data_IF_168053136809
#
_entry.id   IF_168053136809
#
_cell.length_a   1.000
_cell.length_b   1.000
_cell.length_c   1.000
_cell.angle_alpha   90.00
_cell.angle_beta   90.00
_cell.angle_gamma   90.00
#
_symmetry.space_group_name_H-M   'P 1'
#
loop_
_entity.id
_entity.type
_entity.pdbx_description
1 polymer ?
#
# COMPACT_ATOMS: atom_id res chain seq x y z
N UNK A 1 -2.37 -12.59 -9.01
CA UNK A 1 -3.36 -12.02 -8.18
C UNK A 1 -4.44 -13.25 -8.50
N UNK A 2 -5.41 -12.18 -9.10
CA UNK A 2 -7.03 -13.09 -9.53
C UNK A 2 -7.15 -15.23 -9.44
N UNK A 3 -6.15 -15.48 -10.10
CA UNK A 3 -5.78 -16.58 -10.49
C UNK A 3 -5.75 -17.26 -9.18
N UNK A 4 -4.57 -16.72 -8.41
CA UNK A 4 -3.80 -17.61 -6.91
C UNK A 4 -4.92 -17.20 -6.40
N UNK A 5 -5.83 -16.32 -6.30
CA UNK A 5 -7.46 -15.82 -5.43
C UNK A 5 -8.15 -17.28 -6.08
N UNK A 6 -8.86 -17.48 -6.89
CA UNK A 6 -9.66 -18.25 -7.29
C UNK A 6 -8.97 -19.83 -6.76
N UNK A 7 -7.78 -20.10 -6.60
CA UNK A 7 -7.57 -21.40 -6.03
C UNK A 7 -7.56 -21.67 -4.51
N UNK A 8 -7.18 -20.75 -3.66
CA UNK A 8 -7.06 -20.52 -2.06
C UNK A 8 -8.17 -19.74 -1.42
N UNK A 9 -9.53 -19.24 -2.50
CA UNK A 9 -11.17 -18.84 -1.57
C UNK A 9 -11.56 -19.92 -1.74
N UNK A 10 -12.61 -20.20 -0.59
CA UNK A 10 -13.28 -20.99 -0.48
C UNK A 10 -14.70 -20.79 0.05
N UNK A 11 -16.00 -21.23 -0.36
CA UNK A 11 -16.88 -21.08 0.22
C UNK A 11 -17.45 -21.89 1.39
N UNK A 12 -17.93 -21.39 2.63
CA UNK A 12 -17.99 -22.04 3.98
C UNK A 12 -19.54 -22.16 4.03
N UNK A 13 -20.67 -23.04 4.40
CA UNK A 13 -21.67 -23.57 4.92
C UNK A 13 -22.25 -24.20 5.53
N UNK A 14 -23.16 -24.06 6.40
CA UNK A 14 -23.73 -24.82 7.63
C UNK A 14 -24.89 -24.88 6.87
N UNK A 15 -24.74 -26.86 7.56
CA UNK A 15 -26.33 -27.05 7.12
C UNK A 15 -26.93 -27.82 8.40
N UNK A 16 -28.22 -27.66 8.58
CA UNK A 16 -28.84 -28.07 9.58
C UNK A 16 -29.90 -29.06 8.78
N UNK A 17 -30.14 -30.07 9.38
CA UNK A 17 -31.41 -31.27 8.64
C UNK A 17 -31.19 -30.89 6.98
N UNK A 18 -30.33 -30.84 6.12
CA UNK A 18 -30.08 -30.93 5.12
C UNK A 18 -30.27 -29.32 4.30
N UNK A 19 -30.91 -27.96 4.95
CA UNK A 19 -30.90 -26.87 4.87
C UNK A 19 -29.54 -25.79 4.79
N UNK A 20 -29.06 -24.98 3.87
CA UNK A 20 -28.53 -23.83 4.28
C UNK A 20 -28.99 -23.04 5.03
N UNK A 21 -28.19 -23.24 6.77
CA UNK A 21 -28.32 -21.97 7.79
C UNK A 21 -27.81 -21.13 7.88
N UNK A 22 -26.09 -21.48 7.54
CA UNK A 22 -25.67 -19.84 7.86
C UNK A 22 -24.46 -20.30 6.30
N UNK A 23 -23.84 -19.21 5.64
CA UNK A 23 -22.97 -18.97 4.43
C UNK A 23 -21.73 -17.82 5.04
N UNK A 24 -20.55 -18.10 4.73
CA UNK A 24 -18.86 -17.46 4.99
C UNK A 24 -18.29 -18.03 3.76
N UNK A 25 -17.15 -17.15 3.71
CA UNK A 25 -15.83 -17.29 3.06
C UNK A 25 -14.66 -17.77 3.87
N UNK A 26 -13.80 -18.51 3.15
CA UNK A 26 -12.70 -18.75 3.98
C UNK A 26 -11.33 -19.09 2.84
N UNK A 27 -10.23 -19.41 3.09
CA UNK A 27 -9.49 -19.54 2.59
C UNK A 27 -8.56 -20.68 2.70
N UNK A 28 -8.36 -21.32 1.91
CA UNK A 28 -7.01 -22.69 2.05
C UNK A 28 -5.50 -22.49 2.21
N UNK A 29 -4.69 -23.15 2.92
CA UNK A 29 -3.65 -22.69 3.42
C UNK A 29 -2.95 -24.35 3.44
N UNK A 30 -1.72 -24.29 2.95
CA UNK A 30 -0.90 -25.86 3.16
C UNK A 30 0.09 -25.68 3.78
N UNK A 31 0.38 -26.40 4.75
CA UNK A 31 1.54 -26.62 6.17
C UNK A 31 2.01 -28.07 5.99
N UNK A 32 3.06 -28.06 5.27
CA UNK A 32 3.50 -29.62 5.65
C UNK A 32 2.86 -30.00 4.05
N UNK A 33 2.21 -31.45 4.30
CA UNK A 33 1.29 -32.09 3.64
C UNK A 33 -0.03 -32.15 3.47
N UNK A 34 -0.54 -31.05 4.95
CA UNK A 34 -1.75 -31.04 5.66
C UNK A 34 -2.39 -29.47 4.47
N UNK A 35 -3.76 -29.54 4.60
CA UNK A 35 -4.44 -28.20 3.76
C UNK A 35 -5.38 -27.78 5.27
N UNK A 36 -5.33 -26.76 5.33
CA UNK A 36 -6.56 -26.05 6.45
C UNK A 36 -7.19 -25.02 5.70
N UNK A 37 -8.34 -24.99 6.05
CA UNK A 37 -9.74 -23.91 5.64
C UNK A 37 -9.08 -22.86 7.09
N UNK A 38 -9.20 -21.29 6.78
CA UNK A 38 -9.36 -20.75 8.26
C UNK A 38 -10.00 -19.93 7.41
N UNK A 39 -11.28 -19.68 8.20
CA UNK A 39 -12.51 -18.94 7.92
C UNK A 39 -12.86 -18.34 9.86
N UNK A 40 -14.29 -17.49 9.41
CA UNK A 40 -14.52 -16.52 10.42
C UNK A 40 -15.33 -16.98 11.67
N UNK A 41 -15.16 -17.16 13.06
CA UNK A 41 -16.08 -18.04 14.16
C UNK A 41 -17.54 -18.41 13.62
N UNK A 42 -18.44 -16.87 13.62
CA UNK A 42 -19.48 -16.94 13.52
C UNK A 42 -20.31 -17.52 11.75
N UNK A 43 -18.86 -18.03 11.18
CA UNK A 43 -19.71 -18.57 9.89
C UNK A 43 -19.63 -20.03 10.25
N UNK A 44 -19.24 -20.67 11.20
CA UNK A 44 -19.12 -21.94 11.71
C UNK A 44 -20.14 -22.34 13.16
N UNK A 45 -20.28 -21.57 13.39
CA UNK A 45 -20.84 -21.89 14.88
C UNK A 45 -22.09 -20.45 14.94
N UNK A 46 -22.06 -19.98 14.78
CA UNK A 46 -23.12 -18.38 14.49
C UNK A 46 -22.51 -17.81 14.88
N UNK A 47 -23.39 -16.27 15.40
CA UNK A 47 -22.86 -14.53 16.57
C UNK A 47 -23.41 -15.42 17.62
N UNK A 48 -24.07 -16.12 17.89
CA UNK A 48 -24.46 -15.98 19.23
C UNK A 48 -24.66 -17.78 19.73
N UNK A 49 -23.41 -18.81 19.17
CA UNK A 49 -23.39 -20.19 19.11
C UNK A 49 -24.50 -20.76 18.59
N UNK A 50 -25.63 -20.51 17.58
CA UNK A 50 -26.43 -21.17 17.54
C UNK A 50 -26.19 -22.34 16.43
N UNK A 51 -25.25 -22.31 16.26
CA UNK A 51 -24.96 -23.88 15.38
C UNK A 51 -23.83 -24.60 16.07
N UNK A 52 -23.47 -24.09 17.17
CA UNK A 52 -22.33 -25.36 18.15
C UNK A 52 -22.43 -26.50 18.80
N UNK A 53 -23.67 -26.97 18.26
CA UNK A 53 -24.10 -28.46 18.75
C UNK A 53 -24.01 -28.85 17.43
N UNK A 54 -23.82 -28.66 16.00
CA UNK A 54 -24.22 -29.28 15.01
C UNK A 54 -23.05 -30.38 15.07
N UNK A 55 -22.86 -31.37 14.51
CA UNK A 55 -21.79 -32.15 14.24
C UNK A 55 -20.75 -31.38 13.03
N UNK A 56 -19.89 -31.62 12.73
CA UNK A 56 -18.75 -31.23 11.96
C UNK A 56 -19.31 -31.96 10.76
N UNK A 57 -20.56 -32.67 9.78
CA UNK A 57 -20.77 -33.48 8.99
C UNK A 57 -22.27 -32.04 8.40
N UNK A 58 -22.38 -31.22 9.07
CA UNK A 58 -22.99 -30.23 8.72
C UNK A 58 -22.29 -28.70 8.07
N UNK A 59 -20.74 -28.94 8.07
CA UNK A 59 -20.04 -28.01 7.59
C UNK A 59 -19.89 -28.82 6.39
N UNK A 60 -20.18 -27.78 5.09
CA UNK A 60 -19.59 -27.70 3.88
C UNK A 60 -18.64 -26.77 3.60
N UNK A 61 -17.41 -27.19 2.48
CA UNK A 61 -16.08 -26.20 2.35
C UNK A 61 -16.21 -26.83 0.82
N UNK A 62 -16.20 -25.60 -0.20
CA UNK A 62 -15.99 -25.90 -1.31
C UNK A 62 -15.48 -25.14 -2.05
N UNK A 63 -14.43 -25.41 -3.17
CA UNK A 63 -13.79 -24.46 -4.15
C UNK A 63 -14.42 -24.33 -5.49
N UNK A 64 -13.87 -23.07 -6.24
CA UNK A 64 -14.00 -22.73 -7.28
C UNK A 64 -12.63 -22.87 -8.19
N UNK A 65 -12.07 -23.34 -9.40
CA UNK A 65 -11.14 -23.49 -9.73
C UNK A 65 -10.85 -22.00 -11.11
N UNK A 66 -11.96 -21.29 -11.06
CA UNK A 66 -12.00 -20.65 -12.03
C UNK A 66 -13.24 -19.61 -11.98
N UNK A 67 -13.08 -18.20 -12.24
CA UNK A 67 -14.64 -17.74 -12.50
C UNK A 67 -16.02 -18.31 -12.94
N UNK A 68 -16.82 -18.56 -11.73
CA UNK A 68 -18.02 -19.45 -12.53
C UNK A 68 -18.00 -21.11 -12.94
N UNK A 69 -16.78 -21.58 -11.98
CA UNK A 69 -16.45 -23.00 -12.32
C UNK A 69 -17.75 -23.85 -11.22
N UNK A 70 -17.99 -24.90 -11.87
CA UNK A 70 -18.08 -25.65 -10.53
C UNK A 70 -17.59 -25.67 -9.05
N UNK A 71 -18.05 -25.89 -8.30
CA UNK A 71 -17.34 -26.21 -6.69
C UNK A 71 -17.27 -27.43 -6.64
N UNK A 72 -16.27 -27.58 -6.32
CA UNK A 72 -15.30 -28.89 -5.86
C UNK A 72 -15.64 -28.97 -4.50
N UNK A 73 -15.68 -29.97 -3.86
CA UNK A 73 -16.49 -30.45 -2.13
C UNK A 73 -14.56 -30.32 -1.49
N UNK A 74 -14.24 -29.70 -0.13
CA UNK A 74 -13.12 -30.50 0.34
C UNK A 74 -13.75 -30.89 1.21
N UNK A 75 -13.64 -32.19 1.75
CA UNK A 75 -13.72 -32.88 2.84
C UNK A 75 -13.02 -32.46 4.40
N UNK A 76 -14.37 -32.03 4.65
CA UNK A 76 -13.86 -31.77 6.78
C UNK A 76 -13.82 -32.61 7.37
N UNK A 77 -12.04 -32.80 7.50
CA UNK A 77 -11.52 -33.85 8.75
C UNK A 77 -11.90 -33.39 10.34
N UNK A 78 -11.95 -31.96 10.62
CA UNK A 78 -11.83 -31.33 11.97
C UNK A 78 -11.62 -30.17 11.96
N UNK A 79 -12.24 -29.60 13.18
CA UNK A 79 -12.42 -28.16 13.21
C UNK A 79 -11.27 -28.14 14.05
N UNK A 80 -9.75 -27.82 13.82
CA UNK A 80 -8.48 -27.63 14.67
C UNK A 80 -8.52 -27.13 16.28
N UNK A 81 -9.10 -26.14 16.07
CA UNK A 81 -9.41 -25.02 16.86
C UNK A 81 -10.00 -23.53 16.88
N UNK A 82 -10.89 -22.72 17.32
CA UNK A 82 -11.02 -21.57 16.80
C UNK A 82 -11.50 -20.83 18.19
N UNK A 83 -11.72 -19.54 18.07
CA UNK A 83 -11.49 -18.33 18.99
C UNK A 83 -12.97 -17.59 18.85
N UNK A 84 -13.93 -17.75 19.82
CA UNK A 84 -15.11 -16.76 19.61
C UNK A 84 -14.59 -15.43 20.01
N UNK A 85 -14.19 -14.84 20.71
CA UNK A 85 -13.76 -13.61 21.19
C UNK A 85 -12.59 -12.46 20.15
N UNK A 86 -12.07 -13.47 19.06
CA UNK A 86 -11.32 -12.77 18.31
C UNK A 86 -11.56 -13.22 16.62
N UNK A 87 -12.73 -14.13 16.69
CA UNK A 87 -13.80 -14.45 15.32
C UNK A 87 -13.43 -15.14 14.70
N UNK A 88 -12.44 -16.59 15.20
CA UNK A 88 -11.59 -17.23 13.79
C UNK A 88 -11.78 -18.76 13.71
N UNK A 89 -11.84 -19.21 13.29
CA UNK A 89 -11.90 -21.00 13.31
C UNK A 89 -10.75 -21.56 11.96
N UNK A 90 -10.02 -22.42 12.21
CA UNK A 90 -8.88 -23.27 11.49
C UNK A 90 -9.71 -24.72 11.73
N UNK A 91 -9.99 -24.84 10.23
CA UNK A 91 -10.48 -26.20 9.57
C UNK A 91 -9.51 -27.37 9.41
N UNK A 92 -8.75 -28.79 9.64
CA UNK A 92 -8.45 -28.91 8.76
C UNK A 92 -9.51 -30.02 7.25
N UNK A 93 -8.83 -30.23 6.33
CA UNK A 93 -9.51 -30.47 5.34
C UNK A 93 -8.79 -31.69 4.41
N UNK A 94 -9.69 -32.52 3.90
CA UNK A 94 -8.88 -33.56 3.29
C UNK A 94 -8.62 -32.89 1.61
N UNK A 95 -7.59 -32.41 0.86
CA UNK A 95 -7.32 -31.63 -0.26
C UNK A 95 -6.05 -32.56 -0.64
N UNK A 96 -6.10 -33.13 -2.02
CA UNK A 96 -4.70 -33.07 -2.31
C UNK A 96 -4.57 -32.16 -3.50
N UNK A 97 -2.96 -31.81 -3.74
CA UNK A 97 -2.39 -31.03 -4.54
C UNK A 97 -1.59 -31.79 -5.61
N UNK A 98 -2.34 -32.70 -6.50
CA UNK A 98 -1.58 -33.70 -7.15
C UNK A 98 -0.67 -33.07 -8.20
N UNK A 99 -0.77 -32.11 -8.79
CA UNK A 99 0.20 -31.32 -9.80
C UNK A 99 1.27 -30.50 -8.72
N UNK A 100 0.97 -30.54 -7.94
CA UNK A 100 1.98 -29.68 -6.89
C UNK A 100 1.72 -27.98 -7.13
N UNK A 101 0.57 -27.01 -7.61
CA UNK A 101 0.35 -26.40 -7.96
C UNK A 101 -0.03 -24.86 -7.13
N UNK A 102 -0.33 -25.78 -5.88
CA UNK A 102 -0.90 -25.23 -4.88
C UNK A 102 -0.05 -23.84 -4.32
N UNK A 103 -0.25 -23.02 -4.28
CA UNK A 103 0.56 -21.37 -4.21
C UNK A 103 1.54 -21.43 -2.61
N UNK A 104 2.64 -21.15 -3.08
CA UNK A 104 3.65 -20.73 -1.61
C UNK A 104 3.32 -19.42 -1.37
N UNK A 105 2.94 -19.33 0.03
CA UNK A 105 2.58 -18.04 0.90
C UNK A 105 3.46 -17.73 1.98
N UNK A 106 3.73 -17.09 2.42
CA UNK A 106 4.22 -16.44 3.86
C UNK A 106 2.61 -15.46 4.68
N UNK A 107 3.25 -15.80 6.04
CA UNK A 107 2.56 -15.19 7.11
C UNK A 107 2.91 -13.87 7.47
N UNK A 108 2.26 -13.01 7.11
CA UNK A 108 3.14 -11.28 7.12
C UNK A 108 2.37 -10.83 8.46
N UNK A 109 3.56 -10.73 10.10
CA UNK A 109 2.82 -10.27 11.14
C UNK A 109 2.98 -8.81 10.86
N UNK A 110 4.23 -8.45 10.35
CA UNK A 110 3.95 -6.73 10.38
C UNK A 110 3.27 -6.66 9.10
N UNK A 111 3.05 -5.45 8.27
CA UNK A 111 3.10 -4.57 6.88
C UNK A 111 2.57 -2.79 7.06
N UNK A 112 2.71 -2.67 5.99
CA UNK A 112 2.42 -1.10 5.84
C UNK A 112 0.61 -0.36 6.04
N UNK A 113 0.79 1.12 6.48
CA UNK A 113 -0.62 1.82 6.40
C UNK A 113 -0.73 1.68 4.91
N UNK A 114 -2.28 1.95 3.75
CA UNK A 114 -2.11 2.39 2.38
C UNK A 114 -1.45 0.89 1.71
N UNK A 115 -1.00 -0.12 2.51
CA UNK A 115 -0.69 -0.92 1.46
C UNK A 115 -1.84 -1.93 0.55
N UNK A 116 -1.64 -1.67 -0.69
CA UNK A 116 -2.71 -2.70 -1.52
C UNK A 116 -3.04 -4.09 -1.22
N UNK A 117 -4.23 -4.21 -0.58
CA UNK A 117 -4.72 -5.95 -0.23
C UNK A 117 -5.39 -6.01 -1.08
N UNK A 118 -5.50 -7.55 -1.55
CA UNK A 118 -6.93 -7.92 -1.79
C UNK A 118 -7.77 -9.11 -1.67
N UNK A 119 -8.44 -9.56 -1.41
CA UNK A 119 -9.44 -10.71 -1.07
C UNK A 119 -10.62 -10.69 -1.91
N UNK A 120 -10.80 -12.09 -1.74
CA UNK A 120 -12.22 -12.89 -2.53
C UNK A 120 -12.78 -13.63 -2.13
N UNK A 121 -14.21 -13.38 -1.92
CA UNK A 121 -15.25 -14.17 -1.24
C UNK A 121 -16.62 -14.33 -1.89
N UNK A 122 -17.19 -14.83 -1.15
CA UNK A 122 -18.63 -14.91 -1.99
C UNK A 122 -20.13 -14.75 -1.27
N UNK A 123 -20.40 -13.37 -2.01
CA UNK A 123 -21.28 -12.91 -1.10
C UNK A 123 -23.28 -13.63 -1.04
N UNK A 124 -23.87 -13.24 -0.21
CA UNK A 124 -25.16 -14.01 -0.29
C UNK A 124 -25.98 -13.89 -1.19
N UNK A 125 -25.72 -12.36 -2.13
CA UNK A 125 -26.24 -12.17 -2.82
C UNK A 125 -26.05 -13.08 -4.07
N UNK A 126 -25.09 -13.48 -4.24
CA UNK A 126 -24.38 -14.05 -5.84
C UNK A 126 -23.45 -15.11 -5.18
N UNK A 127 -24.53 -16.34 -4.34
CA UNK A 127 -23.67 -17.43 -3.92
C UNK A 127 -22.89 -18.27 -4.68
N UNK A 128 -23.15 -18.32 -5.82
CA UNK A 128 -22.24 -19.07 -6.83
C UNK A 128 -21.13 -18.32 -7.53
N UNK A 129 -21.07 -17.00 -7.65
CA UNK A 129 -19.68 -16.36 -7.57
C UNK A 129 -18.88 -15.84 -6.61
N UNK A 130 -17.48 -15.96 -6.73
CA UNK A 130 -16.56 -15.87 -6.04
C UNK A 130 -16.30 -14.43 -7.08
N UNK A 131 -16.07 -13.36 -5.71
CA UNK A 131 -15.91 -11.95 -6.29
C UNK A 131 -14.45 -11.50 -5.48
N UNK A 132 -13.46 -11.21 -6.24
CA UNK A 132 -12.26 -10.65 -5.87
C UNK A 132 -12.52 -9.05 -5.78
N UNK A 133 -12.34 -8.26 -4.78
CA UNK A 133 -12.51 -6.83 -4.33
C UNK A 133 -10.68 -6.24 -4.29
N UNK A 134 -10.70 -5.30 -5.02
CA UNK A 134 -9.56 -4.20 -4.43
C UNK A 134 -9.36 -3.36 -3.26
N UNK A 135 -8.38 -3.15 -2.24
CA UNK A 135 -8.23 -2.76 -1.16
C UNK A 135 -7.28 -1.83 -0.33
N UNK A 136 -6.93 -1.25 0.73
CA UNK A 136 -5.92 -1.05 0.86
C UNK A 136 -6.04 -0.81 2.41
N UNK A 137 -4.98 -1.28 3.48
CA UNK A 137 -4.77 -1.32 4.66
C UNK A 137 -5.10 0.33 5.27
N UNK A 138 -5.89 0.84 6.23
CA UNK A 138 -6.56 2.04 6.56
C UNK A 138 -5.39 2.01 7.69
N UNK A 139 -5.96 1.38 8.86
CA UNK A 139 -5.63 1.10 10.15
C UNK A 139 -4.26 0.41 10.87
N UNK A 140 -3.60 0.34 11.63
CA UNK A 140 -3.61 -0.90 12.29
C UNK A 140 -4.02 -1.04 13.55
N UNK A 141 -5.16 -1.47 14.64
CA UNK A 141 -5.11 -1.48 15.60
C UNK A 141 -3.92 -2.00 16.53
N UNK A 142 -4.50 -1.85 17.82
CA UNK A 142 -3.33 -3.06 18.34
C UNK A 142 -3.68 -4.19 18.59
N UNK A 143 -2.74 -5.04 18.36
CA UNK A 143 -2.41 -6.71 18.35
C UNK A 143 -3.46 -7.36 17.95
N UNK A 144 -4.62 -7.33 17.99
CA UNK A 144 -6.01 -8.07 17.70
C UNK A 144 -6.41 -8.08 16.60
N UNK A 145 -6.71 -6.59 15.71
CA UNK A 145 -7.27 -6.06 14.58
C UNK A 145 -7.07 -5.19 13.49
N UNK A 146 -7.10 -5.33 12.59
CA UNK A 146 -6.73 -4.56 11.49
C UNK A 146 -7.71 -3.79 10.64
N UNK A 147 -8.29 -2.56 10.15
CA UNK A 147 -8.32 -2.23 8.76
C UNK A 147 -8.23 -2.23 7.90
N UNK A 148 -9.26 -2.66 6.94
CA UNK A 148 -8.93 -2.23 5.03
C UNK A 148 -10.24 -1.65 4.53
N UNK A 149 -9.69 -1.09 3.81
CA UNK A 149 -11.00 0.09 3.04
C UNK A 149 -10.83 -0.68 1.61
N UNK A 150 -11.50 -0.51 0.49
CA UNK A 150 -12.32 -0.90 -0.88
C UNK A 150 -11.35 0.09 -1.20
N UNK A 151 -10.85 0.10 -2.67
CA UNK A 151 -10.35 1.29 -3.28
C UNK A 151 -11.44 1.76 -4.38
N UNK A 152 -10.96 3.15 -4.57
CA UNK A 152 -11.93 3.84 -5.37
C UNK A 152 -12.50 3.32 -6.60
N UNK A 153 -13.65 3.34 -6.66
CA UNK A 153 -14.92 2.16 -7.53
C UNK A 153 -15.32 1.23 -7.06
N UNK A 154 -14.73 0.30 -6.09
CA UNK A 154 -14.86 -0.97 -5.69
C UNK A 154 -15.94 -0.39 -4.60
N UNK A 155 -17.12 -1.02 -5.16
CA UNK A 155 -18.26 -0.78 -3.85
C UNK A 155 -18.87 -2.05 -3.70
N UNK A 156 -20.02 -2.49 -2.71
CA UNK A 156 -21.03 -3.32 -2.38
C UNK A 156 -22.20 -3.05 -2.94
N UNK A 157 -22.61 -3.62 -4.07
CA UNK A 157 -23.40 -2.75 -4.99
C UNK A 157 -25.38 -2.45 -4.40
N UNK A 158 -25.82 -3.21 -3.08
CA UNK A 158 -26.96 -2.62 -2.40
C UNK A 158 -25.93 -2.05 -0.60
N UNK A 159 -24.82 -1.88 -0.34
CA UNK A 159 -24.48 -1.79 0.88
C UNK A 159 -23.93 -2.92 1.69
N UNK A 160 -24.42 -2.66 2.91
CA UNK A 160 -23.88 -3.93 4.12
C UNK A 160 -24.61 -4.95 4.10
N UNK A 161 -25.92 -5.14 3.24
CA UNK A 161 -26.62 -6.34 2.74
C UNK A 161 -25.85 -6.92 1.84
N UNK A 162 -25.01 -6.46 1.03
CA UNK A 162 -23.97 -7.18 -0.27
C UNK A 162 -23.09 -7.86 0.27
N UNK A 163 -22.28 -6.86 1.44
CA UNK A 163 -21.46 -7.54 2.41
C UNK A 163 -21.34 -9.12 3.02
N UNK A 164 -22.34 -9.45 2.98
CA UNK A 164 -23.08 -10.59 4.26
C UNK A 164 -22.34 -11.92 3.13
N UNK A 165 -21.68 -12.78 3.47
CA UNK A 165 -20.69 -13.86 3.25
C UNK A 165 -19.40 -13.80 3.03
N UNK A 166 -19.19 -12.13 3.38
CA UNK A 166 -17.81 -12.18 2.68
C UNK A 166 -17.07 -12.14 3.91
N UNK A 167 -17.47 -12.82 5.65
CA UNK A 167 -17.10 -12.91 6.47
C UNK A 167 -15.45 -14.40 6.39
N UNK A 168 -14.69 -14.31 6.64
CA UNK A 168 -13.72 -15.33 6.78
C UNK A 168 -13.34 -14.92 5.60
N UNK A 169 -12.77 -14.34 4.62
CA UNK A 169 -11.99 -14.01 3.05
C UNK A 169 -10.59 -13.93 3.68
N UNK A 170 -9.98 -14.54 2.86
CA UNK A 170 -8.62 -14.14 3.55
C UNK A 170 -8.13 -12.61 2.77
N UNK A 171 -7.30 -11.79 3.41
CA UNK A 171 -6.70 -10.15 3.19
C UNK A 171 -5.08 -10.84 2.59
N UNK A 172 -5.10 -10.42 1.57
CA UNK A 172 -3.69 -10.67 0.74
C UNK A 172 -2.87 -9.47 0.47
N UNK A 173 -1.67 -9.65 0.35
CA UNK A 173 -0.68 -9.00 -0.20
C UNK A 173 -0.14 -9.45 -1.53
N UNK A 174 0.44 -9.46 -2.61
CA UNK A 174 1.43 -9.68 -3.12
C UNK A 174 2.95 -9.00 -3.61
N UNK A 175 3.32 -8.63 -3.16
CA UNK A 175 5.08 -8.39 -3.29
C UNK A 175 6.21 -9.19 -3.75
N UNK A 176 6.89 -9.18 -4.40
CA UNK A 176 7.75 -9.57 -5.61
C UNK A 176 7.42 -11.10 -5.88
N UNK A 177 6.01 -11.22 -6.33
CA UNK A 177 5.80 -12.54 -7.36
C UNK A 177 5.07 -13.40 -5.66
N UNK A 178 5.64 -13.06 -4.59
CA UNK A 178 5.08 -13.84 -3.45
C UNK A 178 3.51 -13.23 -2.87
N UNK A 179 2.96 -14.57 -2.23
CA UNK A 179 1.49 -14.19 -1.67
C UNK A 179 2.09 -14.59 -0.06
N UNK A 180 1.25 -12.91 0.74
CA UNK A 180 1.62 -12.72 1.88
C UNK A 180 0.15 -12.60 2.47
N UNK A 181 -0.50 -13.78 3.70
CA UNK A 181 -1.29 -13.95 4.29
C UNK A 181 -1.24 -12.96 5.26
N UNK A 182 -2.41 -11.93 5.30
CA UNK A 182 -2.09 -10.92 6.05
C UNK A 182 -3.53 -11.05 7.59
N UNK A 183 -4.40 -12.38 7.16
CA UNK A 183 -5.22 -12.56 7.71
C UNK A 183 -6.63 -12.66 7.43
N UNK A 184 -7.80 -12.69 8.36
CA UNK A 184 -9.56 -12.90 7.73
C UNK A 184 -10.18 -11.82 7.92
N UNK A 185 -11.35 -11.90 7.34
CA UNK A 185 -12.06 -10.18 7.34
C UNK A 185 -13.18 -11.05 7.96
N UNK A 186 -13.39 -10.06 8.85
CA UNK A 186 -14.41 -10.59 10.19
C UNK A 186 -16.11 -9.88 9.97
N UNK A 187 -15.98 -8.51 9.64
CA UNK A 187 -17.29 -7.39 9.47
C UNK A 187 -17.43 -6.35 8.82
N UNK A 188 -18.07 -5.98 8.07
CA UNK A 188 -18.34 -4.74 7.74
C UNK A 188 -18.80 -4.37 8.59
N UNK A 189 -17.92 -2.67 8.78
CA UNK A 189 -18.85 -1.82 10.10
C UNK A 189 -19.42 -0.64 9.32
N UNK A 190 -20.95 -0.64 9.23
CA UNK A 190 -21.36 0.82 8.86
C UNK A 190 -23.03 1.06 9.15
N UNK A 191 -23.45 1.52 10.26
CA UNK A 191 -24.89 2.13 10.38
C UNK A 191 -25.43 3.17 9.53
N UNK A 192 -24.40 3.19 8.63
CA UNK A 192 -24.47 4.38 7.77
C UNK A 192 -24.08 3.42 6.27
N UNK A 193 -24.22 3.08 5.32
CA UNK A 193 -23.93 2.54 4.17
C UNK A 193 -22.94 3.26 3.42
N UNK A 194 -22.06 4.15 3.94
CA UNK A 194 -21.09 5.33 3.62
C UNK A 194 -19.80 4.39 3.86
N UNK A 195 -18.93 3.44 4.58
CA UNK A 195 -18.22 3.44 4.84
C UNK A 195 -17.67 1.87 3.91
N UNK A 196 -16.54 1.85 3.47
CA UNK A 196 -16.36 0.73 2.55
C UNK A 196 -15.00 0.34 3.86
N UNK A 197 -14.79 0.27 4.53
CA UNK A 197 -14.34 -0.17 6.05
C UNK A 197 -14.65 -1.56 6.73
N UNK A 198 -13.30 -2.39 6.40
CA UNK A 198 -13.60 -4.11 6.70
C UNK A 198 -12.58 -3.87 8.05
N UNK A 199 -13.36 -4.96 8.93
CA UNK A 199 -12.45 -4.98 10.36
C UNK A 199 -11.84 -6.73 10.02
N UNK A 200 -10.66 -6.88 10.07
CA UNK A 200 -10.12 -8.15 9.98
C UNK A 200 -8.87 -8.47 11.46
N UNK A 201 -9.03 -9.80 11.40
CA UNK A 201 -8.27 -10.75 12.54
C UNK A 201 -7.07 -10.87 11.56
N UNK A 202 -6.01 -10.33 12.47
CA UNK A 202 -4.14 -10.67 12.12
C UNK A 202 -3.79 -12.14 12.20
N UNK A 203 -3.43 -12.37 11.21
CA UNK A 203 -2.98 -13.94 11.09
C UNK A 203 -2.01 -14.20 12.87
N UNK A 204 -1.69 -13.52 13.04
CA UNK A 204 -0.90 -13.29 14.44
C UNK A 204 -1.75 -14.26 15.23
N UNK A 205 -2.88 -14.35 15.27
CA UNK A 205 -3.43 -14.82 16.60
C UNK A 205 -3.55 -16.42 16.46
N UNK A 206 -4.19 -16.71 14.88
CA UNK A 206 -3.43 -18.45 14.62
C UNK A 206 -2.60 -18.95 13.68
N UNK A 207 -1.41 -17.87 13.56
CA UNK A 207 -0.34 -18.48 13.08
C UNK A 207 0.90 -20.01 13.52
N UNK A 208 0.66 -20.20 15.14
CA UNK A 208 1.10 -20.88 15.25
C UNK A 208 0.49 -22.41 14.67
N UNK A 209 -0.49 -22.67 14.92
CA UNK A 209 -1.43 -23.75 14.25
C UNK A 209 -1.11 -24.51 12.65
N UNK A 210 -0.80 -22.99 11.93
CA UNK A 210 -0.35 -23.10 10.60
C UNK A 210 1.14 -23.72 10.58
N UNK A 211 2.43 -23.70 11.49
CA UNK A 211 3.56 -23.99 11.93
C UNK A 211 4.48 -23.07 11.02
N UNK A 212 4.25 -22.07 10.55
CA UNK A 212 4.83 -20.90 10.04
C UNK A 212 5.00 -19.77 10.87
N UNK A 213 6.56 -19.41 10.73
CA UNK A 213 6.66 -17.79 11.52
C UNK A 213 6.30 -16.70 10.67
N UNK A 214 6.00 -15.87 11.37
CA UNK A 214 5.67 -14.65 11.30
C UNK A 214 6.93 -13.74 10.23
N UNK A 215 6.43 -13.42 9.49
CA UNK A 215 7.58 -12.24 8.85
C UNK A 215 6.98 -10.95 8.82
N UNK A 216 7.93 -9.53 8.52
CA UNK A 216 8.26 -8.57 8.52
C UNK A 216 7.89 -8.32 7.32
N UNK A 217 6.79 -7.93 6.94
CA UNK A 217 6.73 -7.06 5.35
C UNK A 217 6.55 -5.75 5.27
N UNK A 218 6.67 -5.09 6.44
CA UNK A 218 6.49 -3.83 6.91
C UNK A 218 7.69 -3.53 6.65
N UNK A 219 8.32 -3.68 5.61
CA UNK A 219 9.63 -2.81 5.12
C UNK A 219 9.24 -1.60 5.89
N UNK A 220 10.28 -0.94 6.32
CA UNK A 220 10.45 0.82 7.13
C UNK A 220 10.82 1.29 5.45
N UNK A 221 9.82 1.37 4.99
CA UNK A 221 10.30 2.67 4.55
C UNK A 221 11.18 3.92 5.23
N UNK A 222 12.30 3.44 5.51
CA UNK A 222 12.63 4.32 6.46
C UNK A 222 12.40 6.04 6.16
N UNK A 223 12.27 6.48 6.71
CA UNK A 223 12.27 8.09 6.71
C UNK A 223 14.02 8.02 6.36
N UNK A 224 14.05 8.89 5.18
CA UNK A 224 15.51 9.20 5.11
C UNK A 224 16.52 9.97 6.01
N UNK A 225 16.57 9.59 6.90
CA UNK A 225 17.28 10.32 8.42
C UNK A 225 18.49 10.65 7.44
N UNK A 226 18.67 9.84 7.16
CA UNK A 226 20.50 10.29 6.55
C UNK A 226 20.13 11.69 6.15
N UNK A 227 19.33 11.74 4.84
CA UNK A 227 18.98 12.41 3.85
C UNK A 227 18.77 13.65 4.92
N UNK A 228 17.90 13.66 5.79
CA UNK A 228 16.84 14.91 6.75
C UNK A 228 18.73 15.47 7.46
N UNK A 229 19.14 14.91 7.85
CA UNK A 229 20.16 14.98 8.89
C UNK A 229 21.28 15.71 8.05
N UNK A 230 22.11 15.53 7.29
CA UNK A 230 22.85 16.05 5.99
C UNK A 230 22.46 17.01 5.46
N UNK A 231 20.78 17.34 5.33
CA UNK A 231 20.69 18.73 4.72
C UNK A 231 20.77 20.10 5.96
N UNK A 232 20.58 19.38 7.16
CA UNK A 232 20.99 20.68 7.85
C UNK A 232 22.57 20.72 8.22
N UNK A 233 23.55 19.87 7.60
CA UNK A 233 24.82 20.54 7.56
C UNK A 233 24.95 21.36 6.14
N UNK A 234 24.02 21.38 5.75
CA UNK A 234 24.84 22.43 4.41
C UNK A 234 25.20 23.76 4.35
N UNK A 235 26.27 23.96 4.09
CA UNK A 235 27.26 25.38 4.40
C UNK A 235 26.66 26.17 3.06
N UNK A 236 25.74 27.01 3.41
CA UNK A 236 25.19 27.92 1.83
C UNK A 236 26.01 29.00 2.46
N UNK A 237 26.64 29.64 1.11
CA UNK A 237 27.45 30.90 0.77
C UNK A 237 26.43 31.87 -0.26
N UNK A 238 25.83 31.63 -0.52
CA UNK A 238 24.94 32.30 -1.91
C UNK A 238 23.68 32.75 -1.15
N UNK A 239 23.67 34.07 -0.58
CA UNK A 239 22.51 35.14 0.43
C UNK A 239 21.45 35.67 -1.00
N UNK A 240 21.82 35.03 -2.01
CA UNK A 240 20.83 36.08 -3.22
C UNK A 240 19.31 35.10 -2.97
N UNK A 241 18.39 36.04 -3.51
CA UNK A 241 16.78 35.00 -3.49
C UNK A 241 17.00 34.53 -4.95
N UNK A 242 15.39 34.18 -5.21
CA UNK A 242 15.47 33.74 -7.03
C UNK A 242 15.16 34.70 -7.65
N UNK A 243 15.40 35.64 -7.36
CA UNK A 243 15.21 36.68 -8.32
C UNK A 243 16.52 37.35 -8.50
N UNK A 244 17.20 37.78 -7.52
CA UNK A 244 18.71 38.38 -7.48
C UNK A 244 19.27 37.26 -8.54
N UNK A 245 19.72 36.05 -8.53
CA UNK A 245 20.16 35.06 -8.57
C UNK A 245 20.06 34.75 -10.25
N UNK A 246 18.23 34.95 -10.50
CA UNK A 246 18.21 35.14 -11.92
C UNK A 246 18.87 36.20 -12.54
N UNK A 247 18.95 37.88 -11.98
CA UNK A 247 18.95 38.97 -12.47
C UNK A 247 20.60 39.03 -12.32
N UNK A 248 21.07 38.66 -11.50
CA UNK A 248 22.82 38.36 -11.33
C UNK A 248 23.30 37.73 -13.00
N UNK A 249 22.50 36.50 -13.51
CA UNK A 249 22.86 36.11 -14.37
C UNK A 249 22.36 36.36 -15.82
N UNK A 250 21.38 36.99 -15.89
CA UNK A 250 20.55 37.56 -16.96
C UNK A 250 19.80 39.10 -16.93
N UNK A 251 20.55 39.98 -17.08
CA UNK A 251 19.89 41.51 -16.54
C UNK A 251 19.07 41.71 -17.64
N UNK A 252 18.53 40.84 -18.71
CA UNK A 252 17.58 41.41 -19.58
C UNK A 252 16.52 40.17 -19.58
N UNK A 253 16.61 39.47 -18.18
CA UNK A 253 14.99 38.73 -18.32
C UNK A 253 13.81 39.66 -18.45
N UNK A 254 12.49 39.46 -19.11
CA UNK A 254 11.92 40.10 -18.96
C UNK A 254 10.97 40.25 -17.64
N UNK A 255 10.40 41.14 -16.71
CA UNK A 255 9.88 41.46 -15.75
C UNK A 255 8.50 40.05 -15.22
N UNK A 256 8.02 40.01 -16.22
CA UNK A 256 6.97 39.12 -16.41
C UNK A 256 7.04 37.77 -16.25
N UNK A 257 8.32 37.11 -16.88
CA UNK A 257 9.00 35.77 -16.59
C UNK A 257 9.46 35.58 -14.71
N UNK A 258 10.06 36.66 -14.48
CA UNK A 258 10.41 37.02 -13.07
C UNK A 258 9.55 36.89 -11.94
N UNK A 259 8.02 37.59 -12.44
CA UNK A 259 6.70 37.68 -11.81
C UNK A 259 6.32 36.46 -11.78
N UNK A 260 6.17 35.42 -13.06
CA UNK A 260 5.85 34.14 -13.25
C UNK A 260 6.70 33.47 -11.94
N UNK A 261 8.04 32.86 -11.71
CA UNK A 261 8.60 32.23 -10.88
C UNK A 261 8.27 32.97 -9.78
N UNK A 262 8.09 33.74 -9.42
CA UNK A 262 7.79 34.20 -8.00
C UNK A 262 6.20 33.89 -7.84
N UNK A 263 5.51 33.57 -8.90
CA UNK A 263 3.80 33.31 -8.18
C UNK A 263 4.47 31.62 -8.46
N UNK A 264 4.70 30.74 -9.03
CA UNK A 264 4.86 28.99 -9.29
C UNK A 264 5.62 28.87 -7.14
N UNK A 265 7.03 29.83 -7.39
CA UNK A 265 7.52 29.88 -5.71
C UNK A 265 6.17 29.96 -5.13
N UNK A 266 5.54 30.94 -4.88
CA UNK A 266 4.77 30.95 -3.70
C UNK A 266 3.61 30.70 -3.43
N UNK A 267 3.31 29.87 -4.59
CA UNK A 267 1.60 28.75 -5.06
C UNK A 267 2.35 27.25 -4.29
N UNK A 268 3.75 27.01 -4.56
CA UNK A 268 4.72 25.70 -4.36
C UNK A 268 4.98 25.85 -2.78
N UNK A 269 6.05 26.57 -2.47
CA UNK A 269 5.27 26.99 -0.64
C UNK A 269 3.89 26.86 0.37
N UNK A 270 2.87 27.20 -0.31
CA UNK A 270 1.41 26.75 0.43
C UNK A 270 0.94 25.54 0.24
N UNK A 271 1.27 24.93 -1.20
CA UNK A 271 0.91 23.33 -1.41
C UNK A 271 2.27 22.44 -0.72
N UNK A 272 3.22 22.92 -0.15
CA UNK A 272 4.48 21.74 0.37
C UNK A 272 4.19 21.98 1.74
N UNK A 273 3.21 22.85 2.47
CA UNK A 273 3.33 23.00 3.76
C UNK A 273 2.65 21.82 4.23
N UNK A 274 1.80 21.31 3.50
CA UNK A 274 0.80 20.20 3.57
C UNK A 274 1.58 18.71 3.83
N UNK A 275 3.29 18.40 3.75
CA UNK A 275 4.12 18.14 4.18
C UNK A 275 4.50 18.14 5.18
N UNK A 276 5.33 17.41 6.24
CA UNK A 276 6.37 17.56 7.26
C UNK A 276 7.29 18.35 6.78
N UNK A 277 8.37 18.97 7.88
CA UNK A 277 9.50 19.53 7.45
C UNK A 277 10.88 18.83 7.11
N UNK A 278 10.45 17.58 7.98
CA UNK A 278 11.16 16.50 8.20
C UNK A 278 11.39 15.56 6.53
N UNK A 279 10.16 15.63 5.99
CA UNK A 279 9.77 14.51 4.69
C UNK A 279 10.43 15.66 3.90
N UNK A 280 10.55 17.11 4.30
CA UNK A 280 10.98 17.99 2.98
C UNK A 280 12.38 18.25 2.87
N UNK A 281 13.34 18.26 3.87
CA UNK A 281 14.37 18.41 4.27
C UNK A 281 14.86 17.02 3.74
N UNK A 282 14.47 15.58 3.58
CA UNK A 282 14.80 14.69 2.96
C UNK A 282 14.81 14.54 1.36
N UNK A 283 13.40 14.97 0.96
CA UNK A 283 13.46 15.55 -0.76
C UNK A 283 14.46 16.78 -0.97
N UNK A 284 14.32 17.36 -0.27
CA UNK A 284 15.18 19.10 -0.75
C UNK A 284 16.59 18.17 -0.61
N UNK A 285 17.21 17.51 0.40
CA UNK A 285 19.08 17.12 0.13
C UNK A 285 18.95 16.03 -0.76
N UNK A 286 18.09 15.56 -1.74
CA UNK A 286 18.39 14.70 -2.35
C UNK A 286 18.46 15.34 -4.01
N UNK A 287 17.24 16.09 -4.00
CA UNK A 287 17.38 16.97 -5.04
C UNK A 287 18.58 17.75 -5.01
N UNK A 288 19.11 18.78 -4.39
CA UNK A 288 20.26 19.52 -4.06
C UNK A 288 21.39 18.77 -4.26
N UNK A 289 21.63 17.51 -3.83
CA UNK A 289 22.83 16.69 -4.37
C UNK A 289 22.94 16.14 -5.63
N UNK A 290 21.39 15.84 -5.91
CA UNK A 290 21.45 15.50 -7.76
C UNK A 290 21.55 16.29 -8.78
N UNK A 291 21.24 17.75 -8.59
CA UNK A 291 21.26 18.42 -9.02
C UNK A 291 22.91 19.51 -9.22
N UNK A 292 23.79 19.48 -7.70
CA UNK A 292 24.81 20.00 -8.22
C UNK A 292 26.06 19.44 -9.11
N UNK A 293 25.98 18.12 -9.19
CA UNK A 293 26.70 17.75 -10.53
C UNK A 293 26.05 18.72 -12.04
N UNK A 294 24.55 18.60 -12.03
CA UNK A 294 24.41 19.31 -13.56
C UNK A 294 24.69 20.70 -13.18
N UNK A 295 24.79 21.64 -12.30
CA UNK A 295 24.97 22.72 -12.24
C UNK A 295 26.83 23.14 -12.57
N UNK A 296 27.76 22.03 -11.84
CA UNK A 296 29.11 21.58 -12.35
C UNK A 296 29.42 21.61 -13.93
N UNK A 297 28.82 20.44 -14.19
CA UNK A 297 29.14 20.72 -15.83
C UNK A 297 28.25 21.83 -16.61
N UNK A 298 27.40 22.51 -16.19
CA UNK A 298 26.86 23.74 -16.60
C UNK A 298 27.97 24.92 -16.40
N UNK A 299 28.42 25.15 -15.57
CA UNK A 299 29.40 26.30 -15.53
C UNK A 299 30.39 25.77 -15.98
N UNK A 300 31.15 24.77 -16.27
CA UNK A 300 32.55 24.14 -16.72
C UNK A 300 32.44 24.23 -18.26
N UNK A 301 31.43 24.16 -18.48
CA UNK A 301 31.27 23.89 -20.29
C UNK A 301 30.75 25.57 -21.02
N UNK A 302 30.85 26.47 -20.26
CA UNK A 302 29.88 27.58 -20.15
C UNK A 302 31.43 28.71 -20.92
N UNK A 303 31.58 29.61 -21.99
CA UNK A 303 31.92 30.30 -22.43
C UNK A 303 31.63 31.63 -22.54
N UNK A 304 30.51 32.11 -22.26
CA UNK A 304 29.56 33.23 -21.83
C UNK A 304 29.61 33.89 -20.54
N UNK A 305 29.78 34.90 -19.77
CA UNK A 305 29.63 35.48 -19.00
C UNK A 305 28.08 35.12 -18.79
N UNK A 306 27.28 35.87 -19.20
CA UNK A 306 25.65 35.80 -18.88
C UNK A 306 24.88 34.66 -19.41
N UNK A 307 24.24 34.53 -18.63
CA UNK A 307 22.98 33.17 -18.92
C UNK A 307 21.34 33.82 -19.79
N UNK A 308 21.43 33.07 -20.74
CA UNK A 308 20.23 33.42 -21.73
C UNK A 308 18.93 32.44 -20.50
N UNK A 309 17.75 33.30 -21.40
CA UNK A 309 16.56 33.51 -20.80
C UNK A 309 15.75 31.55 -21.10
N UNK A 310 16.41 31.26 -22.50
CA UNK A 310 16.13 29.81 -22.82
C UNK A 310 17.25 28.64 -21.57
N UNK A 311 18.63 29.48 -21.31
CA UNK A 311 19.51 28.27 -20.77
C UNK A 311 18.68 28.28 -19.45
N UNK A 312 18.31 29.41 -18.60
CA UNK A 312 17.80 29.39 -17.10
C UNK A 312 16.46 28.72 -16.99
N UNK A 313 15.21 28.09 -18.23
CA UNK A 313 14.24 27.40 -18.48
C UNK A 313 14.86 26.06 -18.48
N UNK A 314 16.22 25.75 -19.30
CA UNK A 314 16.61 24.36 -19.75
C UNK A 314 17.47 23.91 -18.28
N UNK A 315 18.04 24.77 -17.52
CA UNK A 315 18.59 24.25 -16.42
C UNK A 315 17.39 23.90 -15.27
N UNK A 316 16.39 24.77 -14.74
CA UNK A 316 15.49 24.50 -14.15
C UNK A 316 14.57 23.31 -14.51
N UNK A 317 14.27 23.17 -15.63
CA UNK A 317 13.71 21.84 -16.53
C UNK A 317 14.97 20.42 -16.37
N UNK A 318 15.59 20.58 -16.42
CA UNK A 318 17.03 19.42 -16.13
C UNK A 318 16.84 19.08 -14.59
N UNK A 319 16.79 20.37 -13.56
CA UNK A 319 16.72 19.66 -12.43
C UNK A 319 15.67 19.18 -11.94
N UNK A 320 14.70 19.34 -12.42
CA UNK A 320 12.88 19.06 -12.17
C UNK A 320 13.07 17.41 -12.51
N UNK A 321 13.39 17.15 -13.99
CA UNK A 321 13.47 15.44 -14.39
C UNK A 321 14.53 14.83 -13.30
N UNK A 322 15.90 15.71 -13.22
CA UNK A 322 17.04 14.93 -12.24
C UNK A 322 16.16 14.87 -10.38
N UNK A 323 15.23 15.64 -10.33
CA UNK A 323 14.25 15.31 -8.88
C UNK A 323 13.59 14.35 -9.14
N UNK A 324 12.55 14.19 -10.49
CA UNK A 324 11.60 13.21 -10.58
C UNK A 324 12.79 11.62 -10.72
N UNK A 325 13.52 11.77 -11.29
CA UNK A 325 14.19 10.73 -11.60
C UNK A 325 14.73 10.22 -9.95
N UNK A 326 15.85 10.76 -9.04
CA UNK A 326 16.40 10.93 -7.81
C UNK A 326 15.41 10.02 -6.97
N UNK A 327 14.34 10.90 -6.47
CA UNK A 327 13.05 10.80 -6.05
C UNK A 327 12.66 9.03 -6.17
N UNK A 328 12.20 9.05 -7.51
CA UNK A 328 11.57 7.71 -7.68
C UNK A 328 12.64 6.84 -7.46
N UNK A 329 14.16 6.67 -7.87
CA UNK A 329 15.24 6.05 -7.29
C UNK A 329 15.23 5.90 -5.80
N UNK A 330 15.16 6.86 -4.89
CA UNK A 330 15.26 6.57 -3.56
C UNK A 330 14.41 6.15 -2.84
N UNK A 331 12.70 6.33 -3.17
CA UNK A 331 11.69 5.71 -2.89
C UNK A 331 11.66 4.23 -2.91
N UNK A 332 12.41 3.60 -3.86
CA UNK A 332 12.57 2.19 -3.50
C UNK A 332 13.13 1.67 -2.34
N UNK A 333 13.90 2.53 -1.65
CA UNK A 333 14.27 2.49 -0.32
C UNK A 333 13.85 3.14 0.85
N UNK A 334 13.12 4.21 1.01
CA UNK A 334 12.92 5.55 1.37
C UNK A 334 10.93 5.96 0.93
N UNK A 335 10.66 6.40 2.53
CA UNK A 335 9.32 6.79 1.93
C UNK A 335 9.15 8.22 1.70
N UNK A 336 9.43 8.68 0.49
CA UNK A 336 9.05 10.31 0.18
C UNK A 336 7.66 10.56 -0.10
N UNK A 337 7.10 11.29 0.48
CA UNK A 337 6.17 12.44 -0.32
C UNK A 337 5.64 11.99 -1.60
N UNK A 338 4.54 11.51 -2.25
CA UNK A 338 4.50 11.39 -3.66
C UNK A 338 4.07 12.95 -3.99
N UNK A 339 5.31 13.52 -4.93
CA UNK A 339 5.05 14.76 -5.80
C UNK A 339 4.93 14.43 -6.96
N UNK A 340 4.46 15.41 -7.42
CA UNK A 340 3.90 15.18 -9.03
C UNK A 340 5.53 15.90 -9.46
N UNK A 341 5.38 16.11 -11.01
CA UNK A 341 6.62 17.14 -11.40
C UNK A 341 6.48 18.41 -11.48
N UNK A 342 5.12 18.88 -11.43
CA UNK A 342 4.81 20.08 -10.69
C UNK A 342 5.39 20.52 -9.52
N UNK A 343 5.39 20.09 -8.50
CA UNK A 343 5.72 20.04 -7.56
C UNK A 343 7.19 19.85 -6.83
N UNK A 344 7.54 18.99 -7.59
CA UNK A 344 9.08 19.12 -7.94
C UNK A 344 9.71 19.73 -8.38
N UNK A 345 9.04 20.60 -9.25
CA UNK A 345 9.40 21.86 -10.03
C UNK A 345 9.54 22.69 -9.08
N UNK A 346 8.25 22.78 -8.39
CA UNK A 346 8.24 23.97 -7.30
C UNK A 346 9.41 23.61 -5.80
N UNK A 347 9.66 22.46 -5.75
CA UNK A 347 10.97 22.36 -4.87
C UNK A 347 11.96 22.43 -5.30
N UNK A 348 12.80 22.54 -6.70
CA UNK A 348 13.46 23.18 -7.17
C UNK A 348 13.60 24.72 -7.20
N UNK A 349 12.72 25.61 -7.70
CA UNK A 349 12.53 26.76 -7.34
C UNK A 349 12.64 27.16 -5.76
N UNK A 350 12.15 26.16 -4.91
CA UNK A 350 12.43 26.46 -3.47
C UNK A 350 13.75 26.27 -3.04
N UNK A 351 14.48 25.45 -3.48
CA UNK A 351 15.70 24.89 -3.33
C UNK A 351 16.98 26.54 -3.61
N UNK A 352 16.80 27.11 -5.21
CA UNK A 352 16.46 28.00 -5.87
C UNK A 352 16.71 28.83 -5.01
N UNK A 353 15.65 29.41 -4.61
CA UNK A 353 15.37 30.23 -3.26
C UNK A 353 15.77 30.63 -1.98
N UNK A 354 15.50 29.19 -1.48
CA UNK A 354 16.30 28.81 -0.19
C UNK A 354 17.85 28.95 -0.31
N UNK A 355 18.23 29.04 -1.18
CA UNK A 355 20.15 29.30 -1.07
C UNK A 355 20.73 27.96 -1.39
N UNK A 356 20.15 27.11 -1.91
CA UNK A 356 21.02 25.70 -2.00
C UNK A 356 21.10 25.49 -3.31
N UNK A 357 20.27 26.21 -4.16
CA UNK A 357 20.54 26.02 -6.38
C UNK A 357 20.87 27.48 -6.39
N UNK A 358 21.71 27.48 -7.70
CA UNK A 358 21.89 28.62 -8.29
C UNK A 358 22.01 28.31 -9.99
N UNK A 359 22.16 29.36 -10.72
CA UNK A 359 22.67 29.67 -12.26
C UNK A 359 24.00 30.11 -12.30
N UNK A 360 24.68 29.81 -11.73
CA UNK A 360 26.35 30.28 -11.43
C UNK A 360 27.20 29.61 -10.26
N UNK A 361 28.72 30.27 -10.30
CA UNK A 361 29.19 28.92 -9.60
C UNK A 361 29.28 29.25 -8.12
N UNK A 362 28.39 30.54 -8.03
CA UNK A 362 27.86 30.51 -6.15
C UNK A 362 26.94 29.73 -5.74
N UNK A 363 26.24 28.90 -6.29
CA UNK A 363 25.96 27.82 -6.33
C UNK A 363 26.38 26.32 -5.97
N UNK A 364 27.73 26.59 -5.82
CA UNK A 364 28.67 25.39 -5.98
C UNK A 364 29.06 25.34 -4.55
N UNK A 365 28.91 24.27 -4.03
CA UNK A 365 29.20 23.91 -2.27
C UNK A 365 30.40 22.96 -2.50
N UNK A 366 30.89 23.32 -1.30
CA UNK A 366 32.50 22.32 -0.85
C UNK A 366 31.44 21.47 0.39
N UNK A 367 32.06 20.01 0.47
CA UNK A 367 31.55 18.93 1.59
C UNK A 367 32.35 19.90 2.97
#
# INVERSE_FOLDING_TARGET
MSDVLNQISVRVTIFNEGLPVNQGSGFMLKSGSLFYVVTAYHCVYGENDEFIDLPITSIAIERQETFNSEFHPCSVIEVVECHKGEDWAVIRIGYTDEDSIFPEYHLAGVFNTNESVSFRGYQNVDPETGRTFGSRVLEKSSNNEFKITLNPGEYFKEGSADAKGLSGSGAFIMADDKLYVLGLLKSVKGEEALNNDIKCCPISAFHTLLGRELVDIGVPSDFDKTAEEEFEKVNISDARDLNEKIIGVCPEIPIYRLAKYARDLSTGKVELERYSQREMSAVKFRVFEACQEDLMNFVEHRQAENVTVEEINDLITRYTQKASSIIATKSVLYKYPKLDDDLLRRVVLDLINDCFLSFDKAGIYEE
#
